data_IF_309563593916
#
_entry.id   IF_309563593916
#
_cell.length_a   1.000
_cell.length_b   1.000
_cell.length_c   1.000
_cell.angle_alpha   90.00
_cell.angle_beta   90.00
_cell.angle_gamma   90.00
#
_symmetry.space_group_name_H-M   'P 1'
#
loop_
_entity.id
_entity.type
_entity.pdbx_description
1 polymer ?
#
# COMPACT_ATOMS: atom_id res chain seq x y z
N UNK A 1 -17.52 9.54 -2.52
CA UNK A 1 -15.75 9.76 -2.19
C UNK A 1 -15.01 9.21 -3.23
N UNK A 2 -14.44 9.75 -4.03
CA UNK A 2 -13.63 9.14 -4.96
C UNK A 2 -12.96 8.19 -5.10
N UNK A 3 -12.52 7.78 -3.72
CA UNK A 3 -12.08 6.16 -3.20
C UNK A 3 -12.38 5.22 -4.03
N UNK A 4 -13.54 5.26 -4.24
CA UNK A 4 -14.80 4.10 -4.95
C UNK A 4 -14.87 3.74 -5.82
N UNK A 5 -14.03 4.71 -6.85
CA UNK A 5 -14.32 4.66 -8.16
C UNK A 5 -13.04 3.93 -8.95
N UNK A 6 -11.72 3.46 -8.04
CA UNK A 6 -11.14 2.38 -8.25
C UNK A 6 -10.95 0.84 -8.37
N UNK A 7 -10.73 0.00 -9.36
CA UNK A 7 -10.43 -1.16 -8.79
C UNK A 7 -9.10 -1.59 -8.67
N UNK A 8 -9.08 -2.92 -7.71
CA UNK A 8 -8.02 -2.99 -7.07
C UNK A 8 -7.95 -4.47 -7.65
N UNK A 9 -8.82 -5.44 -7.89
CA UNK A 9 -8.40 -6.84 -8.64
C UNK A 9 -10.21 -6.88 -9.36
N UNK A 10 -9.81 -7.81 -10.86
CA UNK A 10 -10.88 -8.16 -11.77
C UNK A 10 -10.47 -9.76 -11.79
N UNK A 11 -11.89 -10.56 -12.26
CA UNK A 11 -12.31 -11.69 -12.73
C UNK A 11 -11.68 -11.47 -13.83
N UNK A 12 -11.74 -10.45 -14.73
CA UNK A 12 -11.57 -10.51 -16.31
C UNK A 12 -10.54 -11.06 -16.96
N UNK A 13 -10.52 -12.17 -17.27
CA UNK A 13 -10.14 -13.03 -18.08
C UNK A 13 -9.25 -14.09 -17.72
N UNK A 14 -9.90 -14.70 -16.51
CA UNK A 14 -9.70 -15.66 -15.72
C UNK A 14 -10.77 -16.63 -16.41
N UNK A 15 -10.49 -18.21 -16.23
CA UNK A 15 -11.66 -19.27 -16.71
C UNK A 15 -12.58 -19.02 -15.91
N UNK A 16 -13.69 -19.03 -16.51
CA UNK A 16 -15.26 -18.61 -15.00
C UNK A 16 -14.94 -17.38 -15.28
N UNK A 17 -14.19 -16.18 -15.11
CA UNK A 17 -14.53 -15.09 -14.53
C UNK A 17 -15.66 -14.20 -14.93
N UNK A 18 -16.35 -13.26 -14.25
CA UNK A 18 -16.83 -12.56 -14.63
C UNK A 18 -17.30 -11.06 -15.00
N UNK A 19 -17.47 -9.94 -14.99
CA UNK A 19 -17.48 -8.52 -14.53
C UNK A 19 -17.51 -7.86 -13.25
N UNK A 20 -16.84 -9.20 -12.43
CA UNK A 20 -16.78 -8.09 -10.66
C UNK A 20 -15.52 -8.40 -10.72
N UNK A 21 -15.51 -6.70 -9.84
CA UNK A 21 -14.86 -6.41 -9.38
C UNK A 21 -14.25 -6.20 -7.86
N UNK A 22 -13.23 -6.02 -7.39
CA UNK A 22 -13.07 -5.49 -6.14
C UNK A 22 -12.38 -4.03 -5.76
N UNK A 23 -12.88 -3.22 -5.23
CA UNK A 23 -12.39 -2.43 -5.14
C UNK A 23 -10.87 -1.96 -4.09
N UNK A 24 -10.24 -1.02 -4.81
CA UNK A 24 -9.07 -0.70 -4.65
C UNK A 24 -8.69 -0.47 -3.50
N UNK A 25 -9.67 0.49 -2.83
CA UNK A 25 -9.40 0.66 -1.17
C UNK A 25 -9.66 -0.43 -0.31
N UNK A 26 -10.70 -1.69 -0.80
CA UNK A 26 -11.00 -2.59 -0.05
C UNK A 26 -9.95 -3.95 0.32
N UNK A 27 -9.70 -4.06 -1.01
CA UNK A 27 -8.66 -4.86 -1.69
C UNK A 27 -7.36 -4.39 -0.60
N UNK A 28 -6.45 -3.20 -0.17
CA UNK A 28 -5.73 -2.61 0.22
C UNK A 28 -6.14 -2.84 1.73
N UNK A 29 -7.33 -2.84 2.56
CA UNK A 29 -7.58 -3.19 3.37
C UNK A 29 -7.66 -4.65 3.78
N UNK A 30 -7.97 -5.30 2.70
CA UNK A 30 -7.56 -6.82 3.20
C UNK A 30 -6.67 -7.30 3.36
N UNK A 31 -5.39 -6.88 2.42
CA UNK A 31 -4.09 -6.92 2.57
C UNK A 31 -3.66 -6.51 4.29
N UNK A 32 -4.10 -5.73 4.65
CA UNK A 32 -3.56 -5.10 6.16
C UNK A 32 -4.15 -5.85 6.87
N UNK A 33 -5.62 -6.40 6.47
CA UNK A 33 -6.16 -7.16 8.10
C UNK A 33 -5.51 -8.81 8.02
N UNK A 34 -4.77 -9.04 6.79
CA UNK A 34 -4.24 -10.18 6.82
C UNK A 34 -2.38 -9.80 7.71
N UNK A 35 -2.14 -8.64 7.19
CA UNK A 35 -0.30 -8.43 8.07
C UNK A 35 -0.87 -8.00 9.23
N UNK A 36 -1.76 -7.37 9.90
CA UNK A 36 -2.24 -7.08 11.18
C UNK A 36 -2.15 -8.43 11.75
N UNK A 37 -3.22 -9.40 11.28
CA UNK A 37 -2.83 -10.72 12.03
C UNK A 37 -1.46 -11.85 11.88
N UNK A 38 -0.63 -11.56 11.07
CA UNK A 38 0.39 -11.96 11.16
C UNK A 38 1.19 -11.71 12.10
N UNK A 39 1.10 -10.28 11.93
CA UNK A 39 1.81 -9.78 13.41
C UNK A 39 1.57 -10.62 14.47
N UNK A 40 0.13 -10.17 15.22
CA UNK A 40 -0.87 -10.68 16.29
C UNK A 40 -0.55 -11.99 16.66
N UNK A 41 -0.02 -13.17 15.54
CA UNK A 41 -0.31 -14.59 15.37
C UNK A 41 1.19 -15.60 15.51
N UNK A 42 2.15 -14.15 15.09
CA UNK A 42 3.64 -14.22 15.13
C UNK A 42 4.10 -15.42 14.43
N UNK A 43 3.19 -15.10 12.86
CA UNK A 43 3.31 -16.06 11.64
C UNK A 43 4.78 -16.13 11.41
N UNK A 44 5.68 -16.67 11.19
CA UNK A 44 7.36 -16.80 10.97
C UNK A 44 8.21 -15.56 11.32
N UNK A 45 7.55 -15.79 12.63
CA UNK A 45 8.14 -14.93 13.81
C UNK A 45 8.15 -13.42 13.10
N UNK A 46 7.66 -12.95 12.92
CA UNK A 46 6.77 -11.49 12.49
C UNK A 46 7.19 -10.08 13.55
N UNK A 47 6.39 -10.91 14.91
CA UNK A 47 6.15 -10.26 15.87
C UNK A 47 7.89 -10.11 16.96
N UNK A 48 8.76 -11.03 16.16
CA UNK A 48 10.12 -11.01 16.73
C UNK A 48 10.96 -10.19 16.25
N UNK A 49 10.56 -9.76 14.64
CA UNK A 49 11.13 -8.79 14.02
C UNK A 49 11.11 -7.72 14.60
N UNK A 50 9.91 -7.66 14.35
CA UNK A 50 9.25 -6.03 15.10
C UNK A 50 9.77 -5.68 16.31
N UNK A 51 9.90 -6.80 17.35
CA UNK A 51 10.31 -6.06 19.19
C UNK A 51 12.38 -5.85 18.60
N UNK A 52 12.95 -6.75 16.96
CA UNK A 52 13.55 -6.34 17.37
C UNK A 52 14.40 -5.12 16.54
N UNK A 53 13.25 -4.67 16.05
CA UNK A 53 13.14 -3.06 15.40
C UNK A 53 12.70 -2.39 17.07
N UNK A 54 12.66 -2.63 17.61
CA UNK A 54 12.54 -1.96 18.91
C UNK A 54 10.60 -1.55 18.78
N UNK A 55 9.73 -2.32 18.06
CA UNK A 55 8.27 -2.32 18.64
C UNK A 55 8.20 -3.14 19.28
N UNK A 56 7.92 -2.77 20.85
CA UNK A 56 8.02 -3.62 21.55
C UNK A 56 6.34 -4.25 22.10
N UNK A 57 5.28 -3.16 21.89
CA UNK A 57 3.84 -3.80 21.66
C UNK A 57 3.45 -4.29 20.62
N UNK A 58 2.63 -5.76 20.46
CA UNK A 58 2.22 -6.13 19.57
C UNK A 58 1.14 -5.59 18.88
N UNK A 59 0.54 -4.83 19.55
CA UNK A 59 -0.58 -3.61 18.78
C UNK A 59 -0.30 -3.17 18.15
N UNK A 60 0.88 -2.01 18.46
CA UNK A 60 1.44 -1.02 17.56
C UNK A 60 2.01 -1.83 16.62
N UNK A 61 3.29 -2.87 16.93
CA UNK A 61 3.71 -3.86 16.03
C UNK A 61 2.43 -4.09 14.82
N UNK A 62 1.69 -4.71 14.96
CA UNK A 62 0.56 -5.18 14.05
C UNK A 62 -0.34 -3.89 13.27
N UNK A 63 -0.71 -2.76 14.11
CA UNK A 63 -1.22 -1.66 13.84
C UNK A 63 -0.04 -1.11 12.90
N UNK A 64 0.75 -1.22 13.11
CA UNK A 64 2.10 -0.31 11.68
C UNK A 64 2.35 -1.06 10.69
N UNK A 65 2.32 -2.51 10.72
CA UNK A 65 2.51 -3.56 9.73
C UNK A 65 1.15 -3.15 8.52
N UNK A 66 -0.05 -3.13 9.13
CA UNK A 66 -1.31 -3.10 8.65
C UNK A 66 -1.58 -1.58 7.53
N UNK A 67 -1.08 -0.55 8.61
CA UNK A 67 -0.81 0.40 7.71
C UNK A 67 0.05 1.01 6.57
N UNK A 68 1.47 0.06 6.92
CA UNK A 68 2.30 -0.10 5.81
C UNK A 68 1.80 -0.60 4.76
N UNK A 69 1.27 -1.94 4.76
CA UNK A 69 0.65 -2.63 3.63
C UNK A 69 -0.54 -1.89 3.13
N UNK A 70 -1.13 -1.01 3.70
CA UNK A 70 -1.96 0.29 2.75
C UNK A 70 -1.27 0.70 1.81
N UNK A 71 0.17 0.92 1.76
CA UNK A 71 0.62 1.23 0.72
C UNK A 71 1.18 0.73 -0.21
N UNK A 72 0.87 -0.47 -0.20
CA UNK A 72 1.55 -1.51 -0.96
C UNK A 72 1.24 -1.03 -2.93
N UNK A 73 -0.21 -1.02 -2.84
CA UNK A 73 -0.83 -0.87 -4.43
C UNK A 73 -1.25 0.67 -4.95
N UNK A 74 -0.88 1.63 -3.77
CA UNK A 74 -1.16 2.95 -4.25
C UNK A 74 -0.73 3.02 -5.82
N UNK A 75 0.31 2.43 -6.42
CA UNK A 75 0.25 3.04 -8.02
C UNK A 75 -0.78 2.02 -8.84
N UNK A 76 -1.78 1.64 -8.20
CA UNK A 76 -3.04 0.78 -9.41
C UNK A 76 -3.78 2.27 -8.69
N UNK A 77 -3.46 3.52 -8.69
CA UNK A 77 -4.45 4.28 -8.64
C UNK A 77 -4.15 5.57 -9.60
N UNK A 78 -3.46 4.90 -10.44
CA UNK A 78 -3.08 5.74 -12.04
C UNK A 78 -4.10 5.32 -12.98
N UNK A 79 -3.97 6.23 -13.66
CA UNK A 79 -4.83 6.19 -15.20
C UNK A 79 -4.56 5.33 -15.99
N UNK A 80 -3.63 5.03 -16.00
CA UNK A 80 -2.52 3.85 -16.92
C UNK A 80 -2.91 2.63 -16.15
N UNK A 81 -3.32 2.13 -14.67
CA UNK A 81 -3.48 0.80 -14.12
C UNK A 81 -5.40 0.85 -14.32
N UNK A 82 -5.65 2.01 -14.14
CA UNK A 82 -7.27 1.89 -14.07
C UNK A 82 -7.91 1.83 -15.77
N UNK A 83 -7.28 1.75 -16.50
CA UNK A 83 -7.99 1.74 -17.88
C UNK A 83 -7.81 0.37 -18.35
N UNK A 84 -7.13 -0.49 -17.43
CA UNK A 84 -6.98 -1.79 -18.02
C UNK A 84 -8.18 -2.35 -17.81
N UNK A 85 -8.63 -2.09 -17.38
CA UNK A 85 -10.44 -2.87 -16.94
C UNK A 85 -11.45 -1.69 -16.59
N UNK A 86 -12.45 -1.48 -17.09
CA UNK A 86 -13.71 -0.64 -17.12
C UNK A 86 -14.88 -1.21 -16.85
N UNK A 87 -15.73 -1.09 -16.17
CA UNK A 87 -17.28 -0.96 -15.72
C UNK A 87 -17.99 0.37 -15.58
N UNK A 88 -19.45 0.05 -16.02
CA UNK A 88 -20.36 1.61 -15.55
C UNK A 88 -20.23 1.55 -14.58
N UNK A 89 -19.99 0.98 -13.16
CA UNK A 89 -20.22 1.44 -11.55
C UNK A 89 -18.41 2.09 -11.21
N UNK A 90 -17.52 1.91 -12.16
CA UNK A 90 -16.55 2.71 -11.85
C UNK A 90 -16.34 3.81 -13.09
N UNK A 91 -16.80 5.11 -11.64
CA UNK A 91 -16.48 6.42 -12.10
C UNK A 91 -15.00 6.85 -12.11
N UNK A 92 -14.16 6.29 -12.92
CA UNK A 92 -13.17 6.83 -12.79
C UNK A 92 -13.23 7.96 -14.47
N UNK A 93 -12.88 9.09 -14.40
CA UNK A 93 -12.89 10.11 -15.83
C UNK A 93 -12.86 9.53 -16.51
N UNK A 94 -13.46 9.12 -17.76
CA UNK A 94 -12.65 9.43 -19.55
C UNK A 94 -11.35 10.07 -19.59
N UNK A 95 -9.84 9.43 -20.30
CA UNK A 95 -8.86 10.21 -20.56
C UNK A 95 -9.15 10.53 -21.70
N UNK A 96 -9.08 11.47 -22.79
CA UNK A 96 -8.52 11.64 -23.70
C UNK A 96 -7.40 10.57 -24.45
N UNK A 97 -6.44 10.66 -23.98
CA UNK A 97 -5.54 9.89 -23.55
C UNK A 97 -5.62 7.79 -23.90
N UNK A 98 -5.43 7.45 -24.50
CA UNK A 98 -5.35 5.96 -24.73
C UNK A 98 -4.27 5.22 -24.74
N UNK A 99 -2.99 5.68 -24.57
CA UNK A 99 -1.98 5.19 -24.59
C UNK A 99 -0.98 5.47 -23.16
N UNK A 100 -0.47 4.59 -22.61
CA UNK A 100 0.55 5.09 -21.44
C UNK A 100 1.94 4.40 -21.97
N UNK A 101 2.69 5.02 -21.14
CA UNK A 101 3.74 3.47 -21.04
C UNK A 101 3.28 2.54 -19.72
N UNK A 102 4.02 1.76 -20.29
CA UNK A 102 3.72 0.13 -19.34
C UNK A 102 4.77 0.05 -18.52
N UNK A 103 4.95 0.94 -17.43
CA UNK A 103 4.92 0.71 -16.65
C UNK A 103 4.50 -0.10 -15.20
N UNK A 104 5.37 -1.02 -14.38
CA UNK A 104 4.75 -1.78 -12.94
C UNK A 104 3.80 -0.74 -12.00
N UNK A 105 2.87 -0.83 -11.77
CA UNK A 105 2.04 -0.46 -9.95
C UNK A 105 2.84 -0.46 -8.99
N UNK A 106 3.50 -1.23 -8.80
CA UNK A 106 5.05 -1.22 -7.68
C UNK A 106 5.56 -0.02 -7.93
N UNK A 107 6.11 0.42 -9.02
CA UNK A 107 6.92 1.60 -9.58
C UNK A 107 6.37 2.99 -9.42
N UNK A 108 4.89 2.80 -10.09
CA UNK A 108 4.48 4.07 -9.92
C UNK A 108 3.99 4.23 -8.33
N UNK A 109 3.95 3.01 -7.50
CA UNK A 109 3.46 3.85 -5.99
C UNK A 109 4.60 4.38 -5.50
N UNK A 110 5.79 4.01 -5.77
CA UNK A 110 7.35 4.10 -5.05
C UNK A 110 7.69 5.78 -5.96
N UNK A 111 6.81 5.97 -7.09
CA UNK A 111 6.71 7.46 -7.62
C UNK A 111 6.26 8.54 -7.04
N UNK A 112 4.70 7.66 -6.86
CA UNK A 112 4.01 8.43 -5.59
C UNK A 112 4.48 8.45 -4.31
N UNK A 113 4.98 7.86 -3.67
CA UNK A 113 6.12 8.43 -2.80
C UNK A 113 6.59 9.33 -3.10
N UNK A 114 7.53 9.51 -3.41
CA UNK A 114 8.69 9.66 -3.87
C UNK A 114 8.49 11.68 -4.15
N UNK A 115 7.65 11.61 -5.08
CA UNK A 115 7.18 13.13 -5.97
C UNK A 115 5.65 13.77 -5.24
N UNK A 116 4.75 13.22 -4.64
CA UNK A 116 3.82 13.36 -3.96
C UNK A 116 3.11 13.22 -2.58
N UNK A 117 4.13 12.12 -1.78
CA UNK A 117 3.46 11.90 0.11
C UNK A 117 4.51 11.93 0.46
N UNK A 118 5.97 11.76 -0.11
CA UNK A 118 7.21 12.30 1.14
C UNK A 118 7.08 13.45 1.59
N UNK A 119 5.90 14.15 1.18
CA UNK A 119 6.28 15.69 2.09
C UNK A 119 4.83 16.28 2.48
N UNK A 120 4.09 14.59 2.72
CA UNK A 120 2.67 14.97 3.25
C UNK A 120 2.95 14.28 4.74
N UNK A 121 3.76 15.21 5.87
CA UNK A 121 3.56 14.69 7.02
C UNK A 121 2.05 13.93 8.12
N UNK A 122 0.85 14.81 7.51
CA UNK A 122 -0.12 14.09 7.64
C UNK A 122 -0.53 12.76 7.11
N UNK A 123 -0.13 12.13 6.37
CA UNK A 123 0.06 10.67 6.17
C UNK A 123 0.75 9.61 6.98
N UNK A 124 1.81 10.57 7.50
CA UNK A 124 2.98 9.62 8.16
C UNK A 124 2.28 9.35 9.94
N UNK A 125 3.11 7.90 10.34
CA UNK A 125 2.61 7.83 11.79
C UNK A 125 3.07 9.03 13.14
N UNK A 126 2.46 8.32 13.92
CA UNK A 126 2.82 9.49 14.77
C UNK A 126 3.85 8.80 15.53
N UNK A 127 5.11 10.21 15.80
CA UNK A 127 6.34 9.79 16.17
C UNK A 127 6.81 11.01 16.80
N UNK A 128 7.58 11.19 17.78
CA UNK A 128 8.60 12.37 18.81
C UNK A 128 9.82 12.67 17.44
N UNK A 129 9.75 12.22 16.41
CA UNK A 129 10.99 12.54 15.20
C UNK A 129 10.32 14.23 14.45
N UNK A 130 11.30 14.60 13.83
CA UNK A 130 11.55 15.89 13.80
C UNK A 130 10.72 15.40 12.50
N UNK A 131 9.58 16.09 11.38
CA UNK A 131 8.99 15.71 9.80
C UNK A 131 10.14 15.28 9.10
N UNK A 132 11.53 15.33 9.21
CA UNK A 132 12.75 15.58 7.86
C UNK A 132 13.50 14.18 8.67
N UNK A 133 13.29 13.89 10.06
CA UNK A 133 13.65 12.26 10.40
C UNK A 133 12.25 11.13 10.04
N UNK A 134 11.29 12.05 10.13
CA UNK A 134 10.34 10.71 10.02
C UNK A 134 9.91 10.19 8.40
N UNK A 135 10.46 11.43 7.74
CA UNK A 135 10.43 11.21 6.31
C UNK A 135 11.48 10.15 5.67
N UNK A 136 12.85 10.86 6.44
CA UNK A 136 14.03 9.83 6.32
C UNK A 136 13.47 8.29 6.68
N UNK A 137 13.14 8.16 7.86
CA UNK A 137 12.42 6.69 8.60
C UNK A 137 11.45 6.15 7.36
N UNK A 138 10.53 6.71 7.26
CA UNK A 138 9.56 6.07 6.23
C UNK A 138 9.82 5.41 5.30
N UNK A 139 10.86 6.09 3.90
CA UNK A 139 11.38 6.29 3.18
C UNK A 139 12.31 4.84 3.12
N UNK A 140 12.38 4.41 4.06
CA UNK A 140 13.42 3.03 4.09
C UNK A 140 12.34 1.97 3.97
N UNK A 141 11.05 2.16 4.51
CA UNK A 141 10.14 1.13 4.09
C UNK A 141 9.68 1.00 2.83
N UNK A 142 9.87 2.33 1.96
CA UNK A 142 8.61 2.36 0.82
C UNK A 142 9.17 0.88 -0.06
N UNK A 143 10.24 1.00 -0.93
CA UNK A 143 11.11 0.11 -1.52
C UNK A 143 10.10 -1.17 -1.42
N UNK A 144 10.54 -1.84 0.32
CA UNK A 144 10.03 -3.12 0.35
C UNK A 144 8.79 -3.56 0.31
N UNK A 145 8.04 -2.38 0.68
CA UNK A 145 6.19 -2.16 0.54
C UNK A 145 5.97 -2.03 -0.83
N UNK A 146 6.31 -1.11 -1.65
CA UNK A 146 5.32 -0.78 -3.19
C UNK A 146 6.56 -2.07 -3.98
N UNK A 147 7.77 -2.29 -3.65
CA UNK A 147 7.97 -3.73 -3.97
C UNK A 147 7.35 -4.83 -4.05
N UNK A 148 6.58 -5.01 -3.52
CA UNK A 148 5.35 -6.67 -3.45
C UNK A 148 4.95 -7.66 -4.29
N UNK A 149 6.03 -7.18 -5.62
CA UNK A 149 5.98 -8.28 -6.60
C UNK A 149 7.27 -9.16 -6.73
N UNK A 150 8.27 -9.16 -5.70
CA UNK A 150 9.38 -9.62 -5.57
C UNK A 150 10.44 -8.74 -5.90
N UNK A 151 10.58 -7.87 -6.39
CA UNK A 151 11.57 -6.93 -6.44
C UNK A 151 11.44 -5.50 -6.40
N UNK A 152 12.39 -4.57 -6.19
CA UNK A 152 12.78 -3.62 -5.58
C UNK A 152 11.93 -2.47 -6.98
N UNK A 153 11.02 -1.94 -6.35
CA UNK A 153 10.17 -0.57 -7.32
C UNK A 153 12.36 0.29 -8.05
N UNK A 154 11.97 0.18 -9.58
CA UNK A 154 12.46 0.73 -10.44
C UNK A 154 12.37 3.15 -10.30
N UNK A 155 13.26 3.07 -9.47
CA UNK A 155 13.19 4.90 -9.09
C UNK A 155 13.31 5.32 -10.22
N UNK A 156 12.36 6.30 -10.81
CA UNK A 156 11.82 7.35 -12.00
C UNK A 156 12.04 8.70 -11.74
N UNK A 157 12.08 9.27 -12.65
CA UNK A 157 11.94 10.85 -12.38
C UNK A 157 10.72 12.03 -12.96
N UNK A 158 10.30 11.14 -14.63
CA UNK A 158 8.95 11.69 -14.58
C UNK A 158 8.34 10.75 -15.45
N UNK A 159 6.91 10.99 -15.10
CA UNK A 159 6.03 10.29 -15.56
C UNK A 159 4.68 11.09 -15.44
N UNK A 160 3.67 10.61 -16.71
CA UNK A 160 2.35 10.90 -16.48
C UNK A 160 1.06 10.50 -16.48
N UNK A 161 1.56 8.90 -16.32
CA UNK A 161 0.50 7.84 -15.73
C UNK A 161 -0.28 8.18 -15.14
N UNK A 162 -0.79 9.23 -14.26
CA UNK A 162 -1.14 9.64 -13.21
C UNK A 162 -2.32 11.03 -13.64
N UNK A 163 -3.23 11.50 -13.36
CA UNK A 163 -3.94 12.00 -13.62
C UNK A 163 -3.80 13.61 -11.77
N UNK A 164 -4.47 14.17 -11.71
CA UNK A 164 -4.22 14.68 -10.54
C UNK A 164 -5.44 14.41 -9.78
N UNK A 165 -6.18 14.00 -9.90
CA UNK A 165 -6.96 13.44 -9.78
C UNK A 165 -7.20 11.83 -9.20
N UNK A 166 -6.64 11.13 -9.55
CA UNK A 166 -6.03 10.28 -9.00
C UNK A 166 -4.69 10.42 -8.00
N UNK A 167 -3.81 11.11 -8.09
CA UNK A 167 -3.00 11.38 -7.03
C UNK A 167 -3.95 12.44 -5.60
N UNK A 168 -5.01 12.38 -6.18
CA UNK A 168 -5.73 13.33 -4.79
C UNK A 168 -6.79 12.32 -4.05
N UNK A 169 -6.92 10.95 -4.81
CA UNK A 169 -7.95 9.61 -4.47
C UNK A 169 -6.79 8.95 -3.34
N UNK A 170 -5.84 8.64 -3.75
CA UNK A 170 -4.70 8.12 -3.61
C UNK A 170 -4.15 8.74 -1.84
N UNK A 171 -4.12 9.60 -2.08
CA UNK A 171 -3.94 10.99 -0.88
C UNK A 171 -4.99 10.93 -0.30
N UNK A 172 -6.61 11.25 -0.40
CA UNK A 172 -7.51 10.52 0.39
C UNK A 172 -7.54 9.85 0.90
N UNK A 173 -7.50 8.88 0.02
CA UNK A 173 -7.42 7.29 0.53
C UNK A 173 -6.30 6.91 2.04
N UNK A 174 -5.20 7.29 1.75
CA UNK A 174 -4.37 7.28 2.89
C UNK A 174 -4.57 7.93 3.74
N UNK A 175 -5.33 9.18 4.25
CA UNK A 175 -4.99 10.14 4.94
C UNK A 175 -7.19 9.29 5.68
N UNK A 176 -7.66 8.78 4.89
CA UNK A 176 -9.03 8.35 5.71
C UNK A 176 -8.45 7.11 6.45
N UNK A 177 -7.55 6.10 6.16
CA UNK A 177 -7.36 4.76 6.66
C UNK A 177 -6.70 5.33 7.93
N UNK A 178 -6.29 6.30 8.16
CA UNK A 178 -4.87 6.70 9.52
C UNK A 178 -5.63 6.42 10.43
N UNK A 179 -6.74 6.63 10.99
CA UNK A 179 -8.16 6.35 11.88
C UNK A 179 -7.85 5.43 12.07
N UNK A 180 -7.64 4.39 11.42
CA UNK A 180 -7.96 2.85 11.33
C UNK A 180 -6.29 2.39 12.31
N UNK A 181 -5.53 3.19 12.49
CA UNK A 181 -4.05 2.87 13.43
C UNK A 181 -3.74 3.55 14.30
N UNK A 182 -4.42 4.18 15.58
CA UNK A 182 -4.15 5.40 16.57
C UNK A 182 -3.18 4.86 17.23
N UNK A 183 -2.54 3.90 16.96
CA UNK A 183 -1.70 3.07 18.69
C UNK A 183 -0.43 3.12 17.51
N UNK A 184 -0.19 3.32 16.37
CA UNK A 184 0.87 3.60 15.23
C UNK A 184 1.74 4.36 15.95
N UNK A 185 2.84 4.25 16.42
CA UNK A 185 4.41 4.53 17.15
C UNK A 185 5.47 3.92 15.95
N UNK A 186 6.64 4.96 16.00
CA UNK A 186 7.85 4.32 15.35
C UNK A 186 9.13 4.77 16.40
N UNK A 187 9.84 3.49 16.31
CA UNK A 187 10.96 4.33 17.23
C UNK A 187 12.09 5.47 16.55
N UNK A 188 12.75 5.84 18.04
CA UNK A 188 13.28 7.23 17.47
C UNK A 188 14.59 6.67 16.73
N UNK A 189 14.75 5.66 16.89
CA UNK A 189 16.32 5.14 16.61
C UNK A 189 16.27 4.46 14.88
N UNK A 190 15.38 4.62 14.26
CA UNK A 190 15.29 4.38 13.28
C UNK A 190 16.08 5.53 12.39
N UNK A 191 16.04 6.37 12.77
CA UNK A 191 16.84 7.54 12.26
C UNK A 191 18.55 7.47 12.55
N UNK A 192 18.87 6.73 13.34
CA UNK A 192 20.45 6.83 13.47
C UNK A 192 21.19 5.29 12.27
N UNK A 193 22.52 5.61 12.43
CA UNK A 193 23.17 4.35 11.70
C UNK A 193 22.83 3.10 12.34
N UNK A 194 22.54 2.87 13.43
CA UNK A 194 22.56 1.39 14.28
C UNK A 194 21.57 1.08 13.53
N UNK A 195 20.20 1.70 13.92
CA UNK A 195 18.87 1.61 13.38
C UNK A 195 18.77 1.08 11.77
N UNK A 196 19.08 2.50 11.07
CA UNK A 196 19.08 2.15 9.38
C UNK A 196 20.09 0.53 9.20
N UNK A 197 21.29 0.04 9.85
CA UNK A 197 21.90 -1.35 9.48
C UNK A 197 20.69 -2.67 9.95
N UNK A 198 20.41 -2.00 11.19
CA UNK A 198 19.48 -2.92 11.70
C UNK A 198 18.29 -3.42 10.85
N UNK A 199 17.82 -2.58 10.25
CA UNK A 199 16.66 -2.28 9.11
C UNK A 199 16.71 -2.96 7.99
N UNK A 200 18.55 -2.75 7.88
CA UNK A 200 18.37 -3.36 6.05
C UNK A 200 18.59 -4.75 6.37
N UNK A 201 19.25 -5.42 7.65
CA UNK A 201 19.55 -6.69 7.85
C UNK A 201 18.33 -7.42 8.13
N UNK A 202 17.17 -6.42 8.59
CA UNK A 202 15.63 -7.29 8.34
C UNK A 202 14.64 -7.16 7.43
N UNK A 203 14.94 -6.45 6.63
CA UNK A 203 14.41 -5.49 5.73
C UNK A 203 13.87 -6.98 4.23
N UNK A 204 14.84 -7.32 4.30
CA UNK A 204 13.74 -9.01 3.38
C UNK A 204 13.28 -10.13 4.09
N UNK A 205 12.91 -9.94 5.29
CA UNK A 205 11.73 -11.21 6.13
C UNK A 205 10.93 -9.87 5.56
N UNK A 206 10.59 -8.68 6.28
CA UNK A 206 9.72 -7.61 6.14
C UNK A 206 8.93 -7.56 5.03
N UNK A 207 10.16 -7.70 3.83
CA UNK A 207 9.33 -7.51 2.24
C UNK A 207 8.86 -8.90 2.18
N UNK A 208 9.41 -10.41 2.50
CA UNK A 208 8.47 -11.15 2.24
C UNK A 208 7.32 -11.60 2.95
N UNK A 209 7.40 -10.85 3.87
CA UNK A 209 5.90 -10.69 4.93
C UNK A 209 4.81 -10.16 4.09
N UNK A 210 5.28 -8.94 3.48
CA UNK A 210 4.66 -7.96 2.67
C UNK A 210 3.98 -8.80 1.28
N UNK A 211 4.86 -9.25 0.23
CA UNK A 211 4.27 -10.67 -0.48
C UNK A 211 3.55 -11.51 0.06
N UNK A 212 3.17 -12.23 1.08
CA UNK A 212 2.63 -12.98 1.54
C UNK A 212 1.20 -12.59 2.24
N UNK A 213 1.36 -10.95 2.51
CA UNK A 213 0.12 -10.31 2.79
C UNK A 213 -0.66 -10.54 1.79
N UNK A 214 -0.16 -9.56 0.74
CA UNK A 214 -0.64 -9.52 -0.99
C UNK A 214 -1.53 -10.73 -1.39
N UNK A 215 -0.74 -11.75 -1.38
CA UNK A 215 -1.37 -12.87 -2.14
C UNK A 215 -2.31 -13.52 -0.95
N UNK A 216 -2.69 -13.47 0.28
CA UNK A 216 -3.35 -14.32 1.07
C UNK A 216 -4.43 -13.28 1.13
N UNK A 217 -4.12 -11.78 1.36
CA UNK A 217 -5.41 -11.18 1.06
C UNK A 217 -6.29 -10.87 -0.31
N UNK A 218 -5.26 -11.57 -1.71
CA UNK A 218 -5.90 -11.31 -2.88
C UNK A 218 -6.41 -13.04 -3.00
N UNK A 219 -7.19 -13.09 -1.84
CA UNK A 219 -7.84 -14.99 -1.94
C UNK A 219 -9.23 -14.48 -2.39
N UNK A 220 -9.37 -15.17 -3.26
CA UNK A 220 -11.11 -14.49 -3.89
C UNK A 220 -12.03 -15.28 -2.84
N UNK A 221 -11.44 -16.87 -2.57
CA UNK A 221 -12.23 -17.56 -1.60
C UNK A 221 -12.33 -16.69 -0.10
N UNK A 222 -11.45 -15.47 0.47
CA UNK A 222 -11.94 -15.27 2.07
C UNK A 222 -12.19 -13.87 1.61
N UNK A 223 -11.86 -13.64 0.35
CA UNK A 223 -12.37 -11.72 -0.11
C UNK A 223 -12.39 -12.03 -1.29
N UNK A 224 -14.06 -12.31 -0.94
CA UNK A 224 -14.91 -11.80 -2.54
C UNK A 224 -15.00 -10.68 -3.02
N UNK A 225 -14.99 -10.54 -4.47
CA UNK A 225 -15.24 -9.27 -5.24
C UNK A 225 -16.28 -8.49 -4.63
N UNK A 226 -16.53 -7.76 -5.02
CA UNK A 226 -17.95 -7.24 -4.28
C UNK A 226 -19.30 -7.39 -5.49
N UNK A 227 -20.04 -8.01 -5.74
CA UNK A 227 -20.94 -7.82 -6.74
C UNK A 227 -21.58 -6.48 -6.87
N UNK A 228 -21.70 -6.27 -8.01
CA UNK A 228 -21.97 -4.97 -9.18
C UNK A 228 -23.29 -4.79 -8.53
N UNK A 229 -23.46 -4.40 -7.11
CA UNK A 229 -25.09 -4.12 -7.02
C UNK A 229 -24.76 -2.98 -6.67
N UNK A 230 -25.34 -1.45 -6.91
CA UNK A 230 -25.43 -0.09 -6.64
C UNK A 230 -25.62 0.01 -5.28
N UNK A 231 -24.18 0.28 -4.97
CA UNK A 231 -24.09 0.52 -3.66
C UNK A 231 -24.70 1.87 -3.24
N UNK A 232 -25.45 2.26 -2.26
CA UNK A 232 -26.30 3.11 -2.12
C UNK A 232 -25.54 4.22 -0.94
#
# INVERSE_FOLDING_TARGET
>A
MSIYNYWGKTRQGEPGGGDDYHLLCWHSLDVAAMGYWMVKRDIYGLAGHFRRLGVNDIENAAQFFAWLLCWHDIGKFSRSFQQLYTHDNLCVPEDSRKTYEKISHASLGYWLWNFHFSDCPELFPNSSLSIRKLKRVITLWMPLTTGHHGRPPVGMRALDNFHPSDIKAAHDFLLAIKSLFPDMEIPAFWDDDEGVELFNQLSWFISAAVVLADWTGSSTRFFPPSLPTNAA
#
